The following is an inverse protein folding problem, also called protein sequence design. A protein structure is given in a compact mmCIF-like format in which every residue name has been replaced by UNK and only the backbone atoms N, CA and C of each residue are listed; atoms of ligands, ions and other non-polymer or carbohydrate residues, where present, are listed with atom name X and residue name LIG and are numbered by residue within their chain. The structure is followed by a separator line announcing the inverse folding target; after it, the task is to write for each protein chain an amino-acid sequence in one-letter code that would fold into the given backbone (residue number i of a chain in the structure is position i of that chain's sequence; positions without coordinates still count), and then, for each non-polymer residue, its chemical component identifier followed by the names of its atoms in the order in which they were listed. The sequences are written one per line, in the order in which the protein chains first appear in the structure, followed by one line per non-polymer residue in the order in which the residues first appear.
data_IF_849432793516
#
_entry.id   IF_849432793516
#
_cell.length_a   1.000
_cell.length_b   1.000
_cell.length_c   1.000
_cell.angle_alpha   90.00
_cell.angle_beta   90.00
_cell.angle_gamma   90.00
#
_symmetry.space_group_name_H-M   'P 1'
#
loop_
_entity.id
_entity.type
_entity.pdbx_description
1 polymer ?
#
# COMPACT_ATOMS: atom_id res chain seq x y z
N UNK A 1 -49.79 -22.88 -10.33
CA UNK A 1 -49.74 -22.43 -9.13
C UNK A 1 -48.11 -22.74 -8.58
N UNK A 2 -47.02 -21.76 -9.25
CA UNK A 2 -45.81 -21.49 -9.00
C UNK A 2 -45.28 -21.47 -7.63
N UNK A 3 -45.03 -22.33 -6.96
CA UNK A 3 -44.20 -22.30 -5.62
C UNK A 3 -42.36 -21.58 -6.21
N UNK A 4 -42.06 -20.50 -6.17
CA UNK A 4 -40.94 -20.14 -6.17
C UNK A 4 -40.15 -19.83 -4.73
N UNK A 5 -39.22 -21.24 -4.85
CA UNK A 5 -38.27 -21.31 -3.16
C UNK A 5 -37.46 -20.10 -3.75
N UNK A 6 -37.62 -18.81 -2.96
CA UNK A 6 -36.08 -17.81 -2.98
C UNK A 6 -35.72 -18.05 -2.49
N UNK A 7 -34.29 -18.61 -2.26
CA UNK A 7 -32.95 -19.09 -1.77
C UNK A 7 -32.61 -17.73 -1.30
N UNK A 8 -32.71 -17.50 0.26
CA UNK A 8 -32.00 -16.03 0.96
C UNK A 8 -30.87 -15.71 1.05
N UNK A 9 -30.23 -15.53 -0.16
CA UNK A 9 -28.68 -15.22 -0.03
C UNK A 9 -28.32 -14.00 1.22
N UNK A 10 -27.72 -14.67 2.73
CA UNK A 10 -27.06 -14.08 3.40
C UNK A 10 -25.92 -12.96 2.80
N UNK A 11 -26.37 -11.84 2.12
CA UNK A 11 -25.15 -11.39 1.78
C UNK A 11 -24.38 -10.55 3.21
N UNK A 12 -23.57 -11.26 3.84
CA UNK A 12 -23.08 -10.15 5.21
C UNK A 12 -22.29 -9.12 4.26
N UNK A 13 -22.91 -7.86 4.06
CA UNK A 13 -22.57 -6.63 4.23
C UNK A 13 -21.60 -6.46 4.96
N UNK A 14 -20.07 -6.68 4.65
CA UNK A 14 -19.17 -6.08 5.21
C UNK A 14 -18.37 -4.45 4.86
N UNK A 15 -19.39 -3.90 4.63
CA UNK A 15 -18.92 -2.51 4.38
C UNK A 15 -19.29 -1.52 5.79
N UNK A 16 -18.24 -1.49 6.77
CA UNK A 16 -18.01 -1.44 7.92
C UNK A 16 -16.87 -0.58 7.74
N UNK A 17 -16.56 0.01 6.98
CA UNK A 17 -14.78 0.64 6.50
C UNK A 17 -15.22 2.24 6.45
N UNK A 18 -15.30 2.87 7.68
CA UNK A 18 -14.90 4.37 7.64
C UNK A 18 -14.51 5.21 6.29
N UNK A 19 -15.76 5.85 5.74
CA UNK A 19 -16.01 5.98 4.33
C UNK A 19 -14.94 7.45 3.49
N UNK A 20 -13.68 7.47 4.19
CA UNK A 20 -13.22 8.60 3.84
C UNK A 20 -11.29 8.30 3.52
N UNK A 21 -10.86 7.20 4.54
CA UNK A 21 -9.55 7.38 4.65
C UNK A 21 -9.11 5.80 4.32
N UNK A 22 -10.05 4.58 3.93
CA UNK A 22 -9.64 3.66 3.59
C UNK A 22 -9.97 3.86 1.66
N UNK A 23 -10.81 4.72 1.23
CA UNK A 23 -11.11 4.63 -0.22
C UNK A 23 -9.33 5.99 -0.57
N UNK A 24 -8.88 6.09 0.27
CA UNK A 24 -7.72 7.30 -0.48
C UNK A 24 -6.72 6.33 -1.13
N UNK A 25 -6.43 4.92 -0.50
CA UNK A 25 -5.24 4.04 -0.13
C UNK A 25 -5.66 3.57 -1.42
N UNK A 26 -6.84 3.12 -1.35
CA UNK A 26 -7.64 1.82 -3.18
C UNK A 26 -7.41 2.73 -4.11
N UNK A 27 -7.66 4.09 -3.92
CA UNK A 27 -7.54 5.14 -5.42
C UNK A 27 -5.88 5.53 -6.12
N UNK A 28 -4.77 4.84 -4.91
CA UNK A 28 -3.40 4.84 -5.07
C UNK A 28 -3.28 3.71 -5.81
N UNK A 29 -3.74 2.80 -5.33
CA UNK A 29 -3.56 1.26 -5.92
C UNK A 29 -3.68 1.22 -7.16
N UNK A 30 -5.13 1.76 -7.47
CA UNK A 30 -5.87 1.54 -8.80
C UNK A 30 -4.82 2.80 -9.85
N UNK A 31 -4.39 4.03 -9.48
CA UNK A 31 -3.64 4.73 -9.95
C UNK A 31 -2.36 3.82 -10.55
N UNK A 32 -1.66 3.06 -9.54
CA UNK A 32 -0.40 2.83 -9.47
C UNK A 32 -0.49 1.70 -10.60
N UNK A 33 -1.66 0.63 -10.21
CA UNK A 33 -2.05 -0.26 -11.52
C UNK A 33 -2.22 0.11 -13.16
N UNK A 34 -2.91 1.62 -13.40
CA UNK A 34 -3.26 1.83 -14.27
C UNK A 34 -1.71 2.54 -15.44
N UNK A 35 -1.64 3.67 -14.62
CA UNK A 35 -0.20 4.40 -14.87
C UNK A 35 1.34 2.98 -14.86
N UNK A 36 1.33 2.38 -13.79
CA UNK A 36 2.56 1.43 -13.84
C UNK A 36 4.03 2.55 -13.76
N UNK A 37 3.96 3.58 -13.51
CA UNK A 37 5.06 4.36 -13.04
C UNK A 37 6.57 3.52 -12.15
N UNK A 38 7.53 4.20 -12.56
CA UNK A 38 8.90 2.89 -12.72
C UNK A 38 9.15 2.88 -11.04
N UNK A 39 8.77 3.85 -9.87
CA UNK A 39 8.83 4.02 -8.85
C UNK A 39 7.80 4.93 -8.28
N UNK A 40 7.04 4.77 -6.61
CA UNK A 40 6.84 5.73 -5.94
C UNK A 40 7.55 6.10 -4.49
N UNK A 41 6.87 7.27 -4.06
CA UNK A 41 7.32 7.07 -2.59
C UNK A 41 5.83 7.69 -2.05
N UNK A 42 5.76 6.38 -0.52
CA UNK A 42 4.30 6.88 0.05
C UNK A 42 4.46 7.97 1.53
N UNK A 43 4.05 8.06 2.34
CA UNK A 43 4.14 8.92 3.44
C UNK A 43 3.38 8.50 4.14
N UNK A 44 3.67 8.30 5.51
CA UNK A 44 2.43 7.82 6.64
C UNK A 44 2.78 8.19 8.04
N UNK A 45 1.85 8.13 9.00
CA UNK A 45 2.79 8.20 10.27
C UNK A 45 3.14 7.55 11.12
N UNK A 46 4.36 7.00 11.63
CA UNK A 46 4.61 5.83 11.86
C UNK A 46 3.80 4.67 13.09
N UNK A 47 2.40 5.53 13.63
CA UNK A 47 1.31 4.62 14.25
C UNK A 47 0.64 3.52 13.47
N UNK A 48 0.92 3.54 11.72
CA UNK A 48 0.69 2.79 10.88
C UNK A 48 0.88 1.42 11.05
N UNK A 49 2.67 1.30 11.42
CA UNK A 49 2.66 0.12 11.87
C UNK A 49 2.08 -1.09 13.25
N UNK A 50 1.49 -0.10 13.63
CA UNK A 50 0.38 -1.14 14.40
C UNK A 50 -0.62 -0.95 14.93
N UNK A 51 -1.19 -0.52 13.70
CA UNK A 51 -2.53 -0.10 13.67
C UNK A 51 -3.31 -1.37 13.09
N UNK A 52 -4.22 -2.33 13.85
CA UNK A 52 -4.74 -3.19 13.93
C UNK A 52 -3.65 -4.12 13.85
N UNK A 53 -2.91 -4.27 15.03
CA UNK A 53 -1.97 -5.45 15.09
C UNK A 53 -0.94 -5.18 14.19
N UNK A 54 -0.48 -4.54 13.13
CA UNK A 54 -0.10 -4.69 11.94
C UNK A 54 -0.53 -5.12 10.58
N UNK A 55 -2.57 -5.75 10.92
CA UNK A 55 -2.72 -6.21 9.68
C UNK A 55 -2.40 -4.71 8.52
N UNK A 56 -3.05 -3.71 8.92
CA UNK A 56 -3.32 -2.71 8.09
C UNK A 56 -2.25 -2.15 7.32
N UNK A 57 -1.08 -1.84 7.90
CA UNK A 57 0.34 -1.84 7.41
C UNK A 57 0.85 -3.12 6.05
N UNK A 58 0.12 -4.81 6.36
CA UNK A 58 0.60 -5.67 5.71
C UNK A 58 -0.60 -6.03 4.51
N UNK A 59 -1.80 -5.57 4.61
CA UNK A 59 -2.89 -4.82 3.65
C UNK A 59 -2.51 -3.84 2.62
N UNK A 60 -1.72 -2.93 3.00
CA UNK A 60 -1.33 -2.55 1.84
C UNK A 60 0.01 -2.50 1.75
N UNK A 61 0.87 -3.34 1.68
CA UNK A 61 2.02 -3.92 1.60
C UNK A 61 1.53 -4.93 0.62
N UNK A 62 0.80 -6.08 0.57
CA UNK A 62 0.34 -6.95 -0.15
C UNK A 62 -1.02 -6.26 -1.24
N UNK A 63 -0.93 -4.96 -0.75
CA UNK A 63 -1.97 -4.36 -1.85
C UNK A 63 -0.96 -4.12 -3.10
N UNK A 64 -0.31 -2.93 -3.08
CA UNK A 64 1.19 -2.22 -3.61
C UNK A 64 1.66 -3.59 -4.04
N UNK A 65 2.27 -4.65 -3.86
CA UNK A 65 2.89 -6.04 -4.01
C UNK A 65 2.25 -6.59 -5.48
N UNK A 66 1.05 -6.59 -5.91
CA UNK A 66 0.14 -7.15 -6.32
C UNK A 66 -0.50 -5.93 -7.31
N UNK A 67 -0.16 -4.56 -7.34
CA UNK A 67 -0.31 -3.98 -8.19
C UNK A 67 1.41 -4.07 -9.14
N UNK A 68 2.28 -4.47 -9.08
CA UNK A 68 3.69 -4.99 -9.57
C UNK A 68 4.81 -4.10 -8.88
N UNK A 69 4.95 -3.76 -7.55
CA UNK A 69 6.04 -3.27 -7.04
C UNK A 69 6.70 -4.06 -6.16
N UNK A 70 8.20 -4.20 -5.85
CA UNK A 70 9.00 -4.55 -5.02
C UNK A 70 8.88 -3.46 -4.03
N UNK A 71 8.30 -3.24 -2.64
CA UNK A 71 7.70 -2.38 -1.58
C UNK A 71 9.08 -2.27 -0.71
N UNK A 72 9.64 -1.24 0.25
CA UNK A 72 10.81 -0.97 1.34
C UNK A 72 9.92 -0.36 1.88
N UNK A 73 10.24 -0.31 3.30
CA UNK A 73 9.62 0.48 4.67
C UNK A 73 10.36 0.48 5.46
N UNK A 74 10.18 2.23 5.54
CA UNK A 74 11.50 3.08 6.91
C UNK A 74 10.98 3.99 7.82
N UNK A 75 11.03 4.29 9.33
CA UNK A 75 10.87 5.35 9.78
C UNK A 75 11.57 6.42 9.88
N UNK A 76 11.73 7.29 9.09
CA UNK A 76 12.93 8.38 9.35
C UNK A 76 12.29 9.11 9.84
N UNK A 77 13.32 10.20 10.84
CA UNK A 77 13.01 11.36 11.57
C UNK A 77 14.18 12.60 10.57
N UNK A 78 13.17 13.57 10.72
CA UNK A 78 13.28 15.09 10.16
C UNK A 78 14.32 15.47 11.34
N UNK A 79 14.49 15.24 12.03
CA UNK A 79 16.01 15.72 13.55
C UNK A 79 17.56 15.95 12.37
N UNK A 80 17.56 17.19 12.81
CA UNK A 80 18.93 17.58 12.23
C UNK A 80 18.66 18.20 10.97
N UNK A 81 17.71 17.90 10.37
CA UNK A 81 17.32 18.70 9.31
C UNK A 81 16.23 19.47 9.41
N UNK A 82 15.62 19.99 10.42
CA UNK A 82 14.52 21.02 10.81
C UNK A 82 14.81 20.85 12.55
N UNK A 83 14.13 21.56 12.61
CA UNK A 83 14.08 22.77 14.22
C UNK A 83 12.53 21.77 14.96
N UNK A 84 12.04 20.85 14.24
CA UNK A 84 10.93 20.28 15.10
C UNK A 84 11.37 18.61 14.56
N UNK A 85 11.95 17.64 15.33
CA UNK A 85 11.63 16.47 14.79
C UNK A 85 10.19 15.49 14.74
N UNK A 86 10.06 15.15 13.16
CA UNK A 86 9.21 14.81 12.90
C UNK A 86 9.23 13.18 12.21
N UNK A 87 8.88 12.13 12.94
CA UNK A 87 9.03 10.79 12.51
C UNK A 87 8.04 10.23 11.44
N UNK A 88 8.29 10.00 10.22
CA UNK A 88 7.40 9.37 9.79
C UNK A 88 7.75 8.20 8.70
N UNK A 89 7.31 7.47 8.82
CA UNK A 89 6.74 6.05 7.91
C UNK A 89 7.14 6.00 6.26
N UNK A 90 7.90 5.88 5.30
CA UNK A 90 8.36 5.92 4.12
C UNK A 90 7.88 4.68 3.51
N UNK A 91 6.88 4.50 2.38
CA UNK A 91 6.99 3.47 1.80
C UNK A 91 7.71 3.37 0.41
N UNK A 92 8.68 2.82 -0.24
CA UNK A 92 9.42 3.16 -1.45
C UNK A 92 8.74 1.78 -2.36
N UNK A 93 8.03 2.04 -3.17
CA UNK A 93 7.96 0.93 -4.38
C UNK A 93 8.47 1.06 -5.43
N UNK A 94 9.77 -0.04 -5.98
CA UNK A 94 10.32 0.14 -7.03
C UNK A 94 9.23 -1.04 -8.14
N UNK A 95 8.98 -1.45 -9.76
CA UNK A 95 8.35 -1.81 -10.57
C UNK A 95 9.18 -2.62 -11.20
N UNK A 96 8.78 -3.73 -10.66
CA UNK A 96 9.54 -5.44 -10.53
C UNK A 96 10.18 -5.44 -12.18
N UNK A 97 9.15 -5.25 -13.40
CA UNK A 97 9.50 -5.37 -14.51
C UNK A 97 10.37 -4.26 -15.37
N UNK A 98 10.31 -3.37 -14.85
CA UNK A 98 11.10 -1.62 -15.34
C UNK A 98 12.52 -1.49 -14.50
N UNK A 99 13.16 -2.21 -13.51
CA UNK A 99 14.25 -2.25 -13.36
C UNK A 99 14.95 -3.22 -14.33
N UNK A 100 16.21 -2.54 -14.76
CA UNK A 100 17.25 -3.40 -15.38
C UNK A 100 18.29 -3.23 -14.46
N UNK A 101 18.87 -4.43 -13.74
CA UNK A 101 20.36 -4.40 -13.10
C UNK A 101 20.79 -3.74 -14.04
N UNK A 102 21.91 -2.83 -14.11
CA UNK A 102 22.97 -2.40 -14.70
C UNK A 102 23.59 -3.51 -13.94
N UNK A 103 24.31 -4.35 -14.72
CA UNK A 103 25.32 -5.29 -13.93
C UNK A 103 26.88 -4.28 -14.93
N UNK A 104 27.27 -3.68 -13.47
CA UNK A 104 28.82 -2.71 -13.31
C UNK A 104 29.37 -4.15 -12.80
N UNK A 105 29.74 -4.71 -14.61
CA UNK A 105 30.71 -5.69 -14.68
C UNK A 105 31.78 -4.74 -13.80
N UNK A 106 32.35 -5.90 -12.37
CA UNK A 106 33.47 -5.72 -11.86
C UNK A 106 34.43 -5.93 -12.71
N UNK A 107 35.09 -5.35 -13.47
CA UNK A 107 36.51 -5.65 -14.27
C UNK A 107 37.55 -5.52 -12.62
N UNK A 108 37.51 -6.72 -12.40
CA UNK A 108 38.52 -7.19 -11.68
C UNK A 108 39.89 -7.28 -12.82
#
# INVERSE_FOLDING_TARGET
NDVNSGNGEHTTNDESTNEGRGMLFTQIVRILKHRQPKAFLLENVPGLIHTDGGRALQTILTALESAGYKVTTEVVSSRGLTTQARKRLYLVGIHTSKYQTTKYATNK
#
